data_IF_222058719889
#
_entry.id   IF_222058719889
#
_cell.length_a   1.000
_cell.length_b   1.000
_cell.length_c   1.000
_cell.angle_alpha   90.00
_cell.angle_beta   90.00
_cell.angle_gamma   90.00
#
_symmetry.space_group_name_H-M   'P 1'
#
loop_
_entity.id
_entity.type
_entity.pdbx_description
1 polymer ?
#
# COMPACT_ATOMS: atom_id res chain seq x y z
N UNK A 1 -7.93 -29.81 -10.76
CA UNK A 1 -9.56 -30.16 -10.43
C UNK A 1 -10.30 -30.03 -9.80
N UNK A 2 -9.56 -31.42 -8.81
CA UNK A 2 -10.36 -31.41 -7.34
C UNK A 2 -10.41 -30.00 -6.16
N UNK A 3 -9.21 -29.58 -6.16
CA UNK A 3 -9.04 -28.51 -5.17
C UNK A 3 -9.85 -27.59 -5.43
N UNK A 4 -10.24 -27.16 -6.80
CA UNK A 4 -11.53 -26.28 -7.55
C UNK A 4 -12.63 -26.38 -7.13
N UNK A 5 -12.95 -27.60 -7.17
CA UNK A 5 -14.26 -28.30 -6.65
C UNK A 5 -14.76 -28.01 -5.13
N UNK A 6 -13.74 -28.40 -4.59
CA UNK A 6 -13.94 -27.78 -3.16
C UNK A 6 -13.70 -26.63 -2.32
N UNK A 7 -13.78 -25.86 -3.36
CA UNK A 7 -13.25 -24.15 -2.83
C UNK A 7 -14.53 -23.77 -3.38
N UNK A 8 -15.24 -24.08 -4.54
CA UNK A 8 -16.15 -23.55 -5.07
C UNK A 8 -17.30 -23.91 -4.22
N UNK A 9 -17.62 -25.36 -3.49
CA UNK A 9 -18.64 -25.94 -2.66
C UNK A 9 -18.39 -25.06 -1.38
N UNK A 10 -17.43 -24.97 -1.07
CA UNK A 10 -17.10 -24.30 0.53
C UNK A 10 -17.90 -22.71 0.00
N UNK A 11 -17.31 -22.12 -1.26
CA UNK A 11 -18.14 -20.37 -1.03
C UNK A 11 -19.68 -20.37 -1.44
N UNK A 12 -20.08 -21.68 -2.63
CA UNK A 12 -21.67 -21.52 -2.40
C UNK A 12 -22.02 -21.35 -1.45
N UNK A 13 -21.52 -22.04 -0.20
CA UNK A 13 -22.12 -22.47 1.30
C UNK A 13 -21.60 -21.60 2.11
N UNK A 14 -20.73 -20.30 1.59
CA UNK A 14 -20.40 -19.30 2.51
C UNK A 14 -21.54 -18.34 1.50
N UNK A 15 -22.23 -17.89 0.60
CA UNK A 15 -22.95 -16.92 0.50
C UNK A 15 -24.30 -17.03 1.16
N UNK A 16 -24.62 -18.87 0.98
CA UNK A 16 -26.01 -19.28 1.45
C UNK A 16 -26.11 -18.64 3.01
N UNK A 17 -24.63 -18.91 4.01
CA UNK A 17 -24.84 -18.41 5.30
C UNK A 17 -24.77 -17.32 5.62
N UNK A 18 -23.69 -16.20 4.62
CA UNK A 18 -23.42 -14.64 5.27
C UNK A 18 -24.13 -13.77 4.29
N UNK A 19 -25.39 -13.95 3.56
CA UNK A 19 -25.58 -13.26 2.65
C UNK A 19 -26.55 -11.81 3.20
N UNK A 20 -26.61 -11.42 3.54
CA UNK A 20 -27.84 -10.27 4.43
C UNK A 20 -29.45 -10.42 4.15
N UNK A 21 -29.70 -10.84 2.64
CA UNK A 21 -30.49 -11.56 2.46
C UNK A 21 -30.71 -13.00 2.41
N UNK A 22 -31.37 -13.41 3.45
CA UNK A 22 -31.97 -15.32 3.79
C UNK A 22 -32.73 -15.91 2.46
N UNK A 23 -33.19 -14.91 1.64
CA UNK A 23 -34.11 -15.47 0.63
C UNK A 23 -32.99 -15.19 -0.79
N UNK A 24 -32.21 -14.68 -0.14
CA UNK A 24 -31.10 -14.37 -1.83
C UNK A 24 -31.82 -13.54 -2.46
N UNK A 25 -32.18 -12.62 -2.29
CA UNK A 25 -33.18 -11.72 -3.29
C UNK A 25 -34.14 -12.91 -4.43
N UNK A 26 -34.68 -14.13 -4.00
CA UNK A 26 -35.21 -14.97 -4.52
C UNK A 26 -35.00 -15.66 -5.57
N UNK A 27 -33.24 -15.65 -5.53
CA UNK A 27 -32.32 -16.09 -6.75
C UNK A 27 -32.02 -17.61 -6.79
N UNK A 28 -32.31 -17.97 -7.89
CA UNK A 28 -32.28 -19.70 -7.86
C UNK A 28 -30.51 -19.85 -7.94
N UNK A 29 -29.87 -19.95 -6.80
CA UNK A 29 -28.48 -19.57 -6.49
C UNK A 29 -28.09 -21.08 -6.55
N UNK A 30 -28.45 -22.61 -6.69
CA UNK A 30 -28.10 -23.89 -6.70
C UNK A 30 -27.69 -24.14 -8.21
N UNK A 31 -29.21 -23.22 -9.30
CA UNK A 31 -29.23 -23.47 -10.38
C UNK A 31 -27.93 -22.77 -10.85
N UNK A 32 -27.64 -21.57 -10.67
CA UNK A 32 -26.42 -21.03 -11.17
C UNK A 32 -25.37 -21.48 -10.53
N UNK A 33 -25.01 -22.61 -9.45
CA UNK A 33 -24.20 -23.31 -9.17
C UNK A 33 -23.31 -24.17 -10.39
N UNK A 34 -24.88 -25.09 -10.79
CA UNK A 34 -24.79 -25.57 -11.55
C UNK A 34 -24.73 -25.13 -13.51
N UNK A 35 -25.08 -24.50 -13.29
CA UNK A 35 -24.99 -23.46 -14.58
C UNK A 35 -23.33 -23.05 -14.77
N UNK A 36 -22.41 -22.89 -13.91
CA UNK A 36 -21.21 -22.53 -13.74
C UNK A 36 -20.30 -23.40 -13.82
N UNK A 37 -20.61 -24.73 -12.90
CA UNK A 37 -19.73 -25.60 -12.87
C UNK A 37 -19.11 -26.46 -14.60
N UNK A 38 -19.87 -26.11 -15.82
CA UNK A 38 -19.58 -25.79 -16.53
C UNK A 38 -18.23 -25.65 -17.01
N UNK A 39 -17.98 -24.51 -16.46
CA UNK A 39 -16.43 -23.81 -16.84
C UNK A 39 -15.25 -24.33 -16.48
N UNK A 40 -15.69 -24.71 -15.26
CA UNK A 40 -14.24 -25.31 -14.29
C UNK A 40 -13.53 -26.59 -15.09
N UNK A 41 -14.01 -27.47 -15.98
CA UNK A 41 -13.07 -28.31 -17.18
C UNK A 41 -12.25 -27.28 -17.97
N UNK A 42 -12.30 -26.04 -17.99
CA UNK A 42 -11.16 -25.01 -18.86
C UNK A 42 -10.95 -24.09 -18.30
N UNK A 43 -10.34 -23.86 -16.75
CA UNK A 43 -9.95 -22.93 -15.86
C UNK A 43 -8.47 -23.88 -15.64
N UNK A 44 -7.48 -22.80 -16.12
CA UNK A 44 -6.14 -23.46 -15.98
C UNK A 44 -5.37 -22.63 -14.69
N UNK A 45 -5.94 -21.63 -13.96
CA UNK A 45 -4.84 -20.68 -13.36
C UNK A 45 -6.29 -20.27 -12.45
N UNK A 46 -5.90 -19.21 -11.33
CA UNK A 46 -6.60 -18.63 -10.03
C UNK A 46 -7.21 -17.54 -10.27
N UNK A 47 -6.66 -16.81 -11.29
CA UNK A 47 -6.98 -15.34 -12.21
C UNK A 47 -8.66 -16.25 -12.95
N UNK A 48 -8.59 -16.71 -13.61
CA UNK A 48 -9.36 -17.38 -14.60
C UNK A 48 -10.45 -18.03 -13.33
N UNK A 49 -10.47 -18.84 -12.78
CA UNK A 49 -11.14 -18.75 -11.54
C UNK A 49 -11.73 -17.79 -10.33
N UNK A 50 -11.05 -17.12 -9.98
CA UNK A 50 -11.78 -16.15 -9.66
C UNK A 50 -12.59 -15.04 -10.53
N UNK A 51 -11.69 -15.00 -11.60
CA UNK A 51 -13.04 -14.05 -12.89
C UNK A 51 -14.41 -15.04 -12.50
N UNK A 52 -14.81 -16.29 -12.96
CA UNK A 52 -15.70 -17.26 -13.03
C UNK A 52 -16.32 -16.87 -12.13
N UNK A 53 -16.33 -16.58 -10.66
CA UNK A 53 -16.77 -16.52 -9.37
C UNK A 53 -17.14 -15.36 -9.34
N UNK A 54 -16.26 -14.11 -9.76
CA UNK A 54 -16.50 -13.10 -9.67
C UNK A 54 -18.12 -12.90 -10.38
N UNK A 55 -18.29 -13.12 -12.07
CA UNK A 55 -19.12 -13.72 -12.38
C UNK A 55 -20.38 -13.90 -11.91
N UNK A 56 -20.62 -15.07 -11.03
CA UNK A 56 -21.29 -15.89 -10.44
C UNK A 56 -21.77 -15.43 -9.69
N UNK A 57 -21.23 -14.24 -8.32
CA UNK A 57 -21.38 -13.21 -7.47
C UNK A 57 -22.26 -12.14 -8.33
N UNK A 58 -21.92 -11.86 -9.73
CA UNK A 58 -22.62 -10.66 -9.86
C UNK A 58 -24.29 -10.96 -10.18
N UNK A 59 -24.58 -12.51 -10.36
CA UNK A 59 -26.02 -12.95 -10.24
C UNK A 59 -26.91 -12.87 -9.16
N UNK A 60 -26.05 -12.82 -7.59
CA UNK A 60 -26.68 -12.33 -6.84
C UNK A 60 -27.54 -10.76 -6.92
N UNK A 61 -27.32 -9.90 -7.92
CA UNK A 61 -27.94 -8.23 -7.52
C UNK A 61 -27.28 -7.84 -6.54
N UNK A 62 -26.48 -7.65 -5.99
CA UNK A 62 -25.87 -7.25 -4.79
C UNK A 62 -24.78 -5.79 -5.14
N UNK A 63 -25.09 -4.90 -4.26
CA UNK A 63 -23.85 -4.06 -4.20
C UNK A 63 -22.36 -4.98 -3.90
N UNK A 64 -21.47 -4.52 -4.29
CA UNK A 64 -19.82 -4.81 -4.01
C UNK A 64 -19.44 -6.68 -3.83
N UNK A 65 -20.58 -7.38 -4.62
CA UNK A 65 -20.10 -8.69 -5.05
C UNK A 65 -18.97 -8.76 -5.79
N UNK A 66 -17.86 -10.01 -5.41
CA UNK A 66 -16.91 -9.99 -6.47
C UNK A 66 -15.75 -11.24 -5.74
N UNK A 67 -15.34 -11.96 -6.63
CA UNK A 67 -14.15 -12.56 -6.07
C UNK A 67 -12.29 -11.54 -7.05
N UNK A 68 -11.33 -12.01 -6.16
CA UNK A 68 -10.35 -11.62 -6.71
C UNK A 68 -9.29 -12.45 -6.44
N UNK A 69 -8.21 -12.84 -7.32
CA UNK A 69 -6.93 -13.10 -7.01
C UNK A 69 -5.91 -12.64 -6.84
N UNK A 70 -5.16 -12.66 -5.93
CA UNK A 70 -3.85 -11.86 -5.47
C UNK A 70 -2.76 -13.31 -5.35
N UNK A 71 -2.10 -12.97 -6.11
CA UNK A 71 -0.98 -13.79 -6.39
C UNK A 71 0.28 -13.55 -5.14
N UNK A 72 0.28 -14.07 -4.76
CA UNK A 72 1.81 -14.15 -3.42
C UNK A 72 3.02 -13.49 -3.88
N UNK A 73 3.18 -11.94 -4.11
CA UNK A 73 4.37 -11.69 -4.88
C UNK A 73 5.78 -12.57 -4.00
N UNK A 74 6.70 -13.34 -4.83
CA UNK A 74 7.57 -13.92 -4.35
C UNK A 74 8.48 -12.61 -3.84
N UNK A 75 8.37 -11.47 -4.87
CA UNK A 75 9.16 -10.16 -4.74
C UNK A 75 9.25 -9.58 -3.13
N UNK A 76 10.40 -9.08 -2.27
CA UNK A 76 10.25 -8.57 -1.67
C UNK A 76 9.59 -7.01 -1.59
N UNK A 77 8.88 -6.62 -0.80
CA UNK A 77 7.98 -5.29 -0.74
C UNK A 77 9.29 -4.02 -0.86
N UNK A 78 9.12 -3.29 -1.59
CA UNK A 78 10.14 -1.86 -1.30
C UNK A 78 9.88 -1.18 -0.32
N UNK A 79 10.47 -0.85 0.32
CA UNK A 79 10.68 0.14 1.78
C UNK A 79 10.56 1.59 1.19
N UNK A 80 10.32 2.13 2.17
CA UNK A 80 10.28 3.72 1.87
C UNK A 80 11.22 4.46 3.26
N UNK A 81 11.66 5.63 2.87
CA UNK A 81 12.43 6.45 3.40
C UNK A 81 11.68 7.32 4.32
N UNK A 82 10.17 7.50 4.20
CA UNK A 82 9.78 8.79 4.50
C UNK A 82 9.77 9.79 4.58
N UNK A 83 10.15 10.09 3.03
CA UNK A 83 10.55 11.55 2.60
C UNK A 83 9.94 12.00 1.12
N UNK A 84 9.89 12.51 0.86
CA UNK A 84 9.65 13.63 -0.56
C UNK A 84 10.63 14.07 -1.49
N UNK A 85 11.37 13.84 -2.54
CA UNK A 85 12.05 13.82 -3.13
C UNK A 85 12.12 14.93 -4.43
N UNK A 86 13.16 16.23 -4.57
CA UNK A 86 12.98 17.04 -5.51
C UNK A 86 13.13 16.78 -7.17
N UNK A 87 11.92 16.60 -7.65
CA UNK A 87 12.05 15.43 -9.09
C UNK A 87 12.64 16.36 -9.75
N UNK A 88 13.04 18.04 -9.87
CA UNK A 88 14.12 18.58 -11.04
C UNK A 88 15.49 18.24 -10.64
N UNK A 89 15.79 17.79 -9.36
CA UNK A 89 17.35 18.13 -9.18
C UNK A 89 17.66 16.53 -10.11
N UNK A 90 19.04 16.67 -11.08
CA UNK A 90 19.22 16.20 -11.94
C UNK A 90 20.80 15.59 -11.62
N UNK A 91 21.30 15.96 -10.47
CA UNK A 91 22.83 15.35 -10.07
C UNK A 91 23.02 13.86 -9.26
N UNK A 92 23.91 13.47 -9.31
CA UNK A 92 23.64 11.97 -8.40
C UNK A 92 23.25 11.71 -6.77
N UNK A 93 22.15 10.96 -6.55
CA UNK A 93 21.53 10.99 -5.52
C UNK A 93 19.93 11.45 -5.42
N UNK A 94 19.64 11.51 -4.20
CA UNK A 94 18.20 12.34 -4.33
C UNK A 94 18.07 12.89 -3.17
N UNK A 95 17.85 14.18 -3.67
CA UNK A 95 17.90 15.66 -2.94
C UNK A 95 16.43 15.49 -1.92
N UNK A 96 16.28 15.36 -1.12
CA UNK A 96 15.45 15.70 -0.12
C UNK A 96 14.67 16.93 -0.37
N UNK A 97 13.36 16.91 -0.78
CA UNK A 97 12.33 18.42 -0.46
C UNK A 97 11.73 18.29 0.76
N UNK A 98 11.19 17.16 1.18
CA UNK A 98 10.48 17.09 2.66
C UNK A 98 10.26 15.74 3.20
N UNK A 99 10.64 15.79 4.58
CA UNK A 99 10.55 14.78 5.27
C UNK A 99 8.94 14.85 6.07
N UNK A 100 8.65 13.12 5.72
CA UNK A 100 7.13 13.02 6.72
C UNK A 100 7.57 12.76 8.05
N UNK A 101 7.28 13.91 8.71
CA UNK A 101 6.83 13.39 10.36
C UNK A 101 6.20 12.21 11.26
N UNK A 102 7.44 11.98 11.68
CA UNK A 102 7.00 10.75 12.45
C UNK A 102 7.60 9.40 11.73
N UNK A 103 8.16 10.02 10.44
CA UNK A 103 9.28 8.87 9.79
C UNK A 103 10.33 8.80 10.38
N UNK A 104 11.38 7.64 9.09
CA UNK A 104 11.93 6.90 9.25
C UNK A 104 13.35 7.98 9.89
N UNK A 105 12.80 9.20 8.94
CA UNK A 105 14.47 10.41 9.40
C UNK A 105 14.20 11.47 10.20
N UNK A 106 13.15 11.21 10.93
CA UNK A 106 12.76 12.31 12.09
C UNK A 106 13.32 11.72 13.42
N UNK A 107 14.61 11.46 13.39
CA UNK A 107 15.03 10.65 14.70
C UNK A 107 15.66 12.20 15.44
N UNK A 108 15.43 12.11 17.12
CA UNK A 108 15.97 13.14 17.64
C UNK A 108 17.55 13.93 17.10
N UNK A 109 18.53 13.02 17.25
CA UNK A 109 19.81 13.09 16.70
C UNK A 109 20.16 13.20 15.36
N UNK A 110 18.86 13.33 14.21
CA UNK A 110 19.76 13.06 12.75
C UNK A 110 20.22 15.13 12.35
N UNK A 111 20.98 14.55 11.62
CA UNK A 111 21.31 15.80 10.76
C UNK A 111 20.36 15.64 9.60
N UNK A 112 19.83 14.61 9.17
CA UNK A 112 19.32 14.55 7.52
C UNK A 112 17.66 16.02 7.80
N UNK A 113 17.99 17.03 7.16
CA UNK A 113 16.89 17.70 6.63
C UNK A 113 16.54 18.07 4.96
N UNK A 114 15.85 18.86 4.77
CA UNK A 114 15.21 19.12 3.50
C UNK A 114 16.23 19.79 3.01
N UNK A 115 17.02 19.80 1.68
CA UNK A 115 17.90 19.95 1.07
C UNK A 115 19.10 19.34 1.09
N UNK A 116 19.04 18.26 2.48
CA UNK A 116 20.27 16.96 1.76
C UNK A 116 19.85 16.11 0.79
N UNK A 117 21.19 15.28 0.32
CA UNK A 117 21.26 14.77 -0.59
C UNK A 117 21.81 13.16 -0.25
N UNK A 118 21.16 12.39 -0.52
CA UNK A 118 21.26 11.22 -0.18
C UNK A 118 21.94 10.67 -1.83
N UNK A 119 23.43 10.18 -0.91
CA UNK A 119 24.36 9.42 -2.08
C UNK A 119 24.57 8.46 -2.34
N UNK A 120 24.32 7.62 -0.92
CA UNK A 120 24.28 6.35 -0.79
C UNK A 120 23.24 5.56 -0.02
N UNK A 121 22.94 4.56 -0.28
CA UNK A 121 21.69 3.33 0.36
C UNK A 121 23.30 1.82 0.57
N UNK A 122 23.38 1.32 1.82
CA UNK A 122 24.08 0.44 1.97
C UNK A 122 25.61 0.26 1.00
N UNK A 123 26.30 1.58 1.12
CA UNK A 123 27.31 1.83 0.17
C UNK A 123 27.03 1.84 -1.24
N UNK A 124 26.05 1.94 -1.85
CA UNK A 124 25.92 1.44 -3.41
C UNK A 124 25.50 3.12 -3.22
N UNK A 125 25.90 3.30 -4.72
CA UNK A 125 25.86 5.24 -5.17
C UNK A 125 24.82 5.20 -5.80
N UNK A 126 23.80 5.97 -5.63
CA UNK A 126 22.30 6.65 -6.53
C UNK A 126 23.15 7.44 -7.76
N UNK A 127 22.54 6.68 -8.74
CA UNK A 127 22.85 7.89 -10.02
C UNK A 127 22.02 8.27 -10.56
N UNK A 128 22.00 9.65 -11.21
CA UNK A 128 21.10 10.39 -11.93
C UNK A 128 20.56 9.20 -12.74
N UNK A 129 19.15 9.51 -12.77
CA UNK A 129 18.52 8.28 -14.17
C UNK A 129 18.45 7.11 -13.55
N UNK A 130 18.66 6.50 -12.91
CA UNK A 130 18.80 5.46 -12.21
C UNK A 130 17.52 5.12 -11.39
N UNK A 131 17.14 4.04 -11.53
CA UNK A 131 16.16 3.32 -10.13
C UNK A 131 16.75 2.97 -9.29
N UNK A 132 16.74 3.44 -8.18
CA UNK A 132 16.88 3.17 -6.53
C UNK A 132 16.22 2.76 -5.68
N UNK A 133 14.91 2.21 -5.95
CA UNK A 133 14.19 1.65 -5.30
C UNK A 133 14.88 0.15 -5.46
N UNK A 134 14.94 -0.61 -6.14
CA UNK A 134 15.99 -2.07 -5.93
C UNK A 134 16.70 -2.01 -4.38
N UNK A 135 17.14 -0.66 -3.97
CA UNK A 135 18.49 -0.59 -2.95
C UNK A 135 17.47 -0.83 -1.44
N UNK A 136 15.82 -0.39 -1.83
CA UNK A 136 15.54 -0.49 -0.83
C UNK A 136 14.77 -1.58 -0.46
N UNK A 137 14.45 -2.87 -1.27
CA UNK A 137 13.76 -3.75 -2.01
C UNK A 137 14.01 -4.59 -0.24
N UNK A 138 12.74 -4.82 0.21
CA UNK A 138 12.94 -6.09 1.37
C UNK A 138 13.61 -5.61 2.64
N UNK A 139 14.19 -3.85 2.51
CA UNK A 139 14.46 -3.78 3.86
C UNK A 139 13.87 -2.27 4.98
N UNK A 140 12.20 -2.93 4.71
CA UNK A 140 11.46 -1.94 5.52
C UNK A 140 11.63 -2.91 6.63
N UNK A 141 11.68 -1.96 7.97
CA UNK A 141 12.22 -2.71 9.50
C UNK A 141 13.46 -2.87 9.66
N UNK A 142 14.55 -2.90 8.70
CA UNK A 142 15.84 -3.40 8.83
C UNK A 142 16.85 -2.07 8.99
N UNK A 143 18.06 -2.14 9.68
CA UNK A 143 19.01 -1.37 9.53
C UNK A 143 19.30 -0.56 8.08
N UNK A 144 19.47 0.79 7.83
CA UNK A 144 20.32 0.78 6.37
C UNK A 144 21.42 1.93 6.67
N UNK A 145 22.09 2.18 5.82
CA UNK A 145 23.20 3.14 6.32
C UNK A 145 22.81 3.91 4.89
N UNK A 146 22.98 5.10 5.69
CA UNK A 146 22.86 6.28 4.44
C UNK A 146 24.00 7.19 4.23
N UNK A 147 24.98 7.59 3.51
CA UNK A 147 25.57 7.91 2.94
C UNK A 147 24.95 9.15 2.58
N UNK A 148 25.20 10.79 3.40
CA UNK A 148 24.56 12.17 2.86
C UNK A 148 25.45 12.89 2.55
N UNK A 149 25.53 13.97 1.71
CA UNK A 149 25.70 15.43 1.84
C UNK A 149 25.16 16.26 2.17
N UNK A 150 25.21 17.39 2.63
CA UNK A 150 24.41 18.55 3.17
C UNK A 150 25.32 19.80 2.59
N UNK A 151 24.76 20.27 1.48
CA UNK A 151 24.73 21.44 0.82
C UNK A 151 25.25 22.62 1.49
N UNK A 152 24.02 22.78 2.45
CA UNK A 152 24.51 23.94 3.13
C UNK A 152 26.03 24.20 3.81
N UNK A 153 26.22 23.14 4.47
CA UNK A 153 27.41 22.77 5.15
C UNK A 153 28.41 22.82 4.76
N UNK A 154 28.24 22.07 3.20
CA UNK A 154 29.32 21.39 2.58
C UNK A 154 29.95 19.82 3.49
N UNK A 155 29.45 19.30 4.36
CA UNK A 155 29.39 17.96 5.13
C UNK A 155 29.06 16.94 4.27
N UNK A 156 29.71 15.33 4.49
CA UNK A 156 29.49 14.58 4.24
C UNK A 156 29.08 13.72 5.67
N UNK A 157 27.86 12.82 5.64
CA UNK A 157 28.34 12.07 6.71
C UNK A 157 27.16 10.70 6.94
N UNK A 158 27.44 10.05 7.87
CA UNK A 158 26.40 8.96 7.54
C UNK A 158 25.51 8.39 8.85
N UNK A 159 24.30 7.98 8.26
CA UNK A 159 23.49 7.83 8.87
C UNK A 159 22.75 6.33 8.94
N UNK A 160 22.53 5.60 10.33
CA UNK A 160 21.75 4.44 10.04
C UNK A 160 20.28 5.01 10.29
N UNK A 161 19.28 4.30 9.63
CA UNK A 161 17.76 4.39 9.38
C UNK A 161 17.40 3.05 9.21
N UNK A 162 16.00 2.67 9.55
CA UNK A 162 14.90 1.69 9.52
C UNK A 162 13.97 2.08 9.09
N UNK A 163 14.30 2.58 7.17
CA UNK A 163 12.90 2.19 6.32
C UNK A 163 11.98 2.01 6.99
N UNK A 164 10.12 2.21 6.46
CA UNK A 164 9.01 2.16 6.85
C UNK A 164 8.59 0.88 5.13
N UNK A 165 7.03 0.13 5.49
CA UNK A 165 6.68 0.05 4.42
C UNK A 165 6.20 1.15 3.67
N UNK A 166 5.33 0.88 2.39
CA UNK A 166 4.42 1.92 1.67
C UNK A 166 2.88 2.32 2.81
N UNK A 167 2.72 0.82 3.33
CA UNK A 167 1.56 1.25 3.99
C UNK A 167 1.51 1.92 5.24
N UNK A 168 2.79 2.06 6.01
CA UNK A 168 2.72 2.58 7.43
C UNK A 168 3.03 4.39 6.44
N UNK A 169 4.09 4.36 5.66
CA UNK A 169 4.04 5.82 5.27
C UNK A 169 2.90 5.96 4.48
N UNK A 170 1.78 5.59 4.09
CA UNK A 170 0.47 6.15 3.46
C UNK A 170 -0.16 6.58 5.01
N UNK A 171 -0.21 5.62 6.42
CA UNK A 171 -0.83 5.96 7.33
C UNK A 171 -0.20 7.11 7.98
N UNK A 172 1.27 7.35 7.46
CA UNK A 172 1.55 9.05 8.25
C UNK A 172 0.79 9.82 7.39
N UNK A 173 0.96 9.77 6.37
CA UNK A 173 0.34 10.96 5.53
C UNK A 173 -0.97 11.04 5.66
N UNK A 174 -2.04 10.13 6.08
CA UNK A 174 -3.12 10.44 6.01
C UNK A 174 -3.62 11.39 7.60
N UNK A 175 -2.93 10.49 8.80
CA UNK A 175 -2.69 11.55 10.17
C UNK A 175 -2.28 13.03 9.94
N UNK A 176 -1.05 13.00 9.45
CA UNK A 176 -0.81 14.50 8.66
C UNK A 176 -2.22 15.08 7.85
N UNK A 177 -2.84 14.49 6.54
CA UNK A 177 -3.90 15.48 6.46
C UNK A 177 -4.77 15.54 7.25
N UNK A 178 -5.61 14.92 8.40
CA UNK A 178 -6.54 14.43 9.14
C UNK A 178 -6.39 16.01 10.09
N UNK A 179 -4.72 15.85 10.59
CA UNK A 179 -4.32 17.17 11.46
C UNK A 179 -4.45 18.53 10.92
N UNK A 180 -4.23 18.51 9.66
CA UNK A 180 -4.13 19.88 8.88
C UNK A 180 -5.53 20.07 8.51
N UNK A 181 -6.78 19.10 8.54
CA UNK A 181 -8.15 19.59 8.27
C UNK A 181 -8.85 19.91 9.40
N UNK A 182 -8.34 19.58 10.65
CA UNK A 182 -8.66 19.75 11.86
C UNK A 182 -8.32 21.36 12.42
N UNK A 183 -6.43 21.71 12.18
CA UNK A 183 -6.29 22.94 12.41
C UNK A 183 -6.58 23.83 11.18
N UNK A 184 -7.54 23.55 10.22
CA UNK A 184 -8.12 24.32 9.41
C UNK A 184 -9.86 24.52 9.34
N UNK A 185 -10.14 23.70 10.24
CA UNK A 185 -11.53 23.39 10.52
C UNK A 185 -12.05 24.61 11.65
N UNK A 186 -11.08 24.33 12.17
CA UNK A 186 -10.73 25.51 13.43
C UNK A 186 -10.29 26.67 13.65
N UNK A 187 -9.17 26.56 12.66
CA UNK A 187 -9.38 28.25 12.21
C UNK A 187 -10.50 28.74 11.38
N UNK A 188 -11.10 28.47 10.74
CA UNK A 188 -12.24 28.38 9.43
C UNK A 188 -13.50 28.89 10.61
N UNK A 189 -13.47 28.21 11.34
CA UNK A 189 -14.53 28.11 12.42
C UNK A 189 -14.54 29.10 13.72
N UNK A 190 -13.45 29.74 14.02
CA UNK A 190 -13.11 30.17 15.01
C UNK A 190 -13.18 29.54 16.73
N UNK A 191 -13.01 28.28 16.35
CA UNK A 191 -13.06 27.43 17.64
C UNK A 191 -14.25 26.82 18.04
N UNK A 192 -15.47 27.41 16.58
CA UNK A 192 -16.54 26.39 16.65
C UNK A 192 -16.94 25.25 16.27
N UNK A 193 -16.43 24.92 15.38
CA UNK A 193 -16.60 23.50 15.05
C UNK A 193 -15.69 22.41 15.14
N UNK A 194 -15.78 21.02 15.24
CA UNK A 194 -15.10 20.06 15.52
C UNK A 194 -15.28 19.36 14.28
N UNK A 195 -13.65 19.02 13.89
CA UNK A 195 -13.27 17.77 12.97
C UNK A 195 -13.34 16.49 13.60
N UNK A 196 -14.03 16.31 13.45
CA UNK A 196 -14.43 14.66 13.97
C UNK A 196 -13.94 13.78 12.48
N UNK A 197 -12.84 13.01 12.08
CA UNK A 197 -12.58 12.23 11.02
C UNK A 197 -12.80 10.88 12.02
N UNK A 198 -13.70 10.04 10.90
CA UNK A 198 -13.45 8.52 11.66
C UNK A 198 -11.98 7.95 12.13
N UNK A 199 -11.70 7.36 13.24
CA UNK A 199 -10.69 6.54 13.46
C UNK A 199 -10.68 5.61 12.55
N UNK A 200 -9.51 5.36 11.38
CA UNK A 200 -9.32 4.10 10.79
C UNK A 200 -9.18 2.79 11.56
#
# INVERSE_FOLDING_TARGET
>A
VERSRGLGDVYKRQVLDKFYDPKIHGINWAGYGKAYEKFLPHINNNYDFAEMLSEMLGELNGSHTGARYRSASSAPATASLGAFYDNNYTGDGLKIEEIIAKGPLTKADTKIKPGCIIEKIDGTNIKSGEDYYPLLSGKAGKQVLLSVYDPATKERFEEQVKPITYGTQSDLLYKRWVEQKRQMVDKLSNGCLLYTSPSP
#
